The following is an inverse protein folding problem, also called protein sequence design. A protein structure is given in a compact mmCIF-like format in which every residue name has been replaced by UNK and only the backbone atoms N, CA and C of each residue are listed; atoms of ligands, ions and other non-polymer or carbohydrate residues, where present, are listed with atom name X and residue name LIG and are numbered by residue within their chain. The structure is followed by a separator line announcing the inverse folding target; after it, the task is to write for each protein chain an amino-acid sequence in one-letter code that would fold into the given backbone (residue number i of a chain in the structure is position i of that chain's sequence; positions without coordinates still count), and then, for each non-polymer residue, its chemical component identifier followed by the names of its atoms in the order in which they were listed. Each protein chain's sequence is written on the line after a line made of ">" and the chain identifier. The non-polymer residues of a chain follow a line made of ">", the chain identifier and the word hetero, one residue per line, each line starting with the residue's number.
data_IF_868051412547
#
_entry.id   IF_868051412547
#
_cell.length_a   1.000
_cell.length_b   1.000
_cell.length_c   1.000
_cell.angle_alpha   90.00
_cell.angle_beta   90.00
_cell.angle_gamma   90.00
#
_symmetry.space_group_name_H-M   'P 1'
#
loop_
_entity.id
_entity.type
_entity.pdbx_description
1 polymer ?
#
# COMPACT_ATOMS: atom_id res chain seq x y z
N UNK A 1 18.10 -3.33 -17.60
CA UNK A 1 18.09 -3.38 -16.38
C UNK A 1 17.24 -2.58 -15.54
N UNK A 2 16.84 -3.07 -14.52
CA UNK A 2 15.96 -2.02 -13.84
C UNK A 2 15.73 -2.06 -12.22
N UNK A 3 16.09 -1.20 -11.11
CA UNK A 3 16.41 -0.70 -10.12
C UNK A 3 15.29 -0.79 -9.18
N UNK A 4 15.21 -1.32 -8.26
CA UNK A 4 14.55 -0.80 -7.43
C UNK A 4 14.76 -0.85 -6.06
N UNK A 5 13.81 0.34 -5.08
CA UNK A 5 14.56 0.23 -3.73
C UNK A 5 12.96 0.41 -2.84
N UNK A 6 13.24 -0.14 -1.31
CA UNK A 6 12.39 -0.16 -0.27
C UNK A 6 11.91 1.13 0.01
N UNK A 7 11.22 2.06 0.08
CA UNK A 7 10.84 3.17 0.62
C UNK A 7 11.68 3.08 2.19
N UNK A 8 12.37 4.38 2.39
CA UNK A 8 13.09 4.27 3.98
C UNK A 8 12.14 4.37 5.26
N UNK A 9 11.65 3.84 5.44
CA UNK A 9 10.84 3.77 6.32
C UNK A 9 11.14 3.02 7.84
N UNK A 10 11.20 3.90 8.68
CA UNK A 10 12.08 2.92 9.89
C UNK A 10 11.65 1.92 10.46
N UNK A 11 12.45 0.73 9.60
CA UNK A 11 11.97 -0.73 9.98
C UNK A 11 12.34 -0.73 11.68
N UNK A 12 12.04 -1.05 12.73
CA UNK A 12 12.43 -1.68 13.90
C UNK A 12 11.79 -2.84 14.18
N UNK A 13 12.74 -3.51 14.78
CA UNK A 13 11.87 -4.86 15.04
C UNK A 13 11.53 -5.22 16.03
N UNK A 14 10.21 -5.85 15.83
CA UNK A 14 9.20 -5.94 17.08
C UNK A 14 10.00 -6.67 18.27
N UNK A 15 9.87 -5.95 19.65
CA UNK A 15 10.07 -6.97 20.64
C UNK A 15 11.65 -6.16 21.09
N UNK A 16 12.45 -5.32 20.03
CA UNK A 16 13.69 -4.71 20.49
C UNK A 16 13.62 -3.55 21.20
N UNK A 17 14.25 -3.33 22.10
CA UNK A 17 14.54 -1.76 22.88
C UNK A 17 14.58 -0.75 22.28
N UNK A 18 14.99 -0.72 20.64
CA UNK A 18 14.99 0.40 19.46
C UNK A 18 13.20 0.06 19.39
N UNK A 19 12.67 -0.72 19.40
CA UNK A 19 10.86 -0.50 19.15
C UNK A 19 10.00 0.40 20.14
N UNK A 20 10.61 -0.27 21.31
CA UNK A 20 10.18 0.59 22.62
C UNK A 20 10.56 2.32 22.24
N UNK A 21 11.79 2.21 21.82
CA UNK A 21 12.25 4.08 21.66
C UNK A 21 11.17 4.76 20.73
N UNK A 22 11.50 4.22 19.64
CA UNK A 22 10.92 4.26 18.48
C UNK A 22 8.97 4.52 18.56
N UNK A 23 8.42 3.77 19.42
CA UNK A 23 7.09 4.04 20.12
C UNK A 23 7.10 5.32 20.62
N UNK A 24 7.53 5.08 21.83
CA UNK A 24 7.70 6.53 22.35
C UNK A 24 7.74 7.38 21.30
N UNK A 25 8.84 7.59 20.90
CA UNK A 25 9.04 8.64 20.06
C UNK A 25 7.97 9.33 19.26
N UNK A 26 7.11 8.18 18.26
CA UNK A 26 6.46 8.37 17.15
C UNK A 26 4.90 8.67 17.57
N UNK A 27 4.46 8.43 19.00
CA UNK A 27 3.61 8.68 20.09
C UNK A 27 4.05 10.00 20.46
N UNK A 28 4.89 10.71 20.76
CA UNK A 28 5.00 12.40 21.33
C UNK A 28 4.40 13.22 20.22
N UNK A 29 3.75 14.38 20.74
CA UNK A 29 3.76 14.85 19.75
C UNK A 29 4.39 16.08 19.17
N UNK A 30 4.40 16.13 18.18
CA UNK A 30 4.82 17.52 16.87
C UNK A 30 5.11 18.27 17.55
N UNK A 31 5.96 19.25 17.75
CA UNK A 31 5.93 20.69 17.97
C UNK A 31 5.13 21.19 16.85
N UNK A 32 5.14 22.63 16.96
CA UNK A 32 4.03 23.37 15.78
C UNK A 32 5.03 23.63 15.03
N UNK A 33 4.38 23.16 13.44
CA UNK A 33 5.37 23.88 12.62
C UNK A 33 6.96 22.61 12.17
N UNK A 34 6.91 21.71 13.11
CA UNK A 34 7.73 20.79 13.10
C UNK A 34 7.54 19.53 12.10
N UNK A 35 8.36 19.40 10.98
CA UNK A 35 8.06 18.49 10.26
C UNK A 35 8.28 16.99 11.11
N UNK A 36 8.04 15.88 10.53
CA UNK A 36 8.10 14.86 11.30
C UNK A 36 9.37 14.33 10.32
N UNK A 37 10.37 13.56 11.40
CA UNK A 37 11.82 13.20 11.07
C UNK A 37 11.53 12.12 9.93
N UNK A 38 10.68 11.07 10.25
CA UNK A 38 10.28 10.21 9.23
C UNK A 38 10.05 10.14 8.09
N UNK A 39 9.02 11.23 7.85
CA UNK A 39 8.44 12.03 6.61
C UNK A 39 9.42 12.77 6.06
N UNK A 40 10.36 13.16 6.50
CA UNK A 40 11.59 13.92 5.86
C UNK A 40 12.63 13.48 5.64
N UNK A 41 12.92 12.22 5.94
CA UNK A 41 13.75 11.08 5.40
C UNK A 41 13.25 10.43 4.36
N UNK A 42 12.01 9.97 4.68
CA UNK A 42 11.14 9.12 3.18
C UNK A 42 11.72 9.76 2.39
N UNK A 43 11.23 11.45 2.34
CA UNK A 43 10.51 12.35 1.06
C UNK A 43 12.13 12.49 0.51
N UNK A 44 12.55 12.94 1.36
CA UNK A 44 14.85 13.34 0.17
C UNK A 44 15.25 12.37 -0.18
N UNK A 45 15.19 11.13 0.53
CA UNK A 45 15.52 9.88 -0.09
C UNK A 45 14.76 9.99 -1.57
N UNK A 46 13.96 9.40 -1.18
CA UNK A 46 12.76 8.68 -2.42
C UNK A 46 13.08 10.24 -3.50
N UNK A 47 12.88 11.15 -3.59
CA UNK A 47 13.05 12.39 -4.56
C UNK A 47 14.54 12.43 -5.32
N UNK A 48 15.61 11.77 -4.08
CA UNK A 48 16.66 11.80 -4.81
C UNK A 48 17.28 10.71 -5.47
N UNK A 49 16.24 9.49 -5.16
CA UNK A 49 15.95 8.10 -5.92
C UNK A 49 15.34 8.16 -7.08
N UNK A 50 14.38 9.30 -7.80
CA UNK A 50 13.69 10.18 -8.94
C UNK A 50 14.90 10.20 -9.54
N UNK A 51 15.96 11.29 -9.00
CA UNK A 51 16.41 12.49 -9.56
C UNK A 51 17.99 11.06 -10.13
N UNK A 52 18.48 9.71 -9.71
CA UNK A 52 19.36 9.18 -9.79
C UNK A 52 18.97 7.70 -10.81
N UNK A 53 17.80 8.08 -11.54
CA UNK A 53 16.98 7.50 -12.41
C UNK A 53 16.78 5.58 -11.29
N UNK A 54 16.28 5.55 -10.24
CA UNK A 54 15.50 4.38 -9.65
C UNK A 54 14.55 4.16 -10.32
N UNK A 55 13.82 2.62 -10.68
CA UNK A 55 12.76 2.47 -11.37
C UNK A 55 11.52 2.51 -11.02
N UNK A 56 11.61 1.77 -9.64
CA UNK A 56 10.54 1.70 -9.12
C UNK A 56 10.80 1.98 -7.47
N UNK A 57 10.03 2.43 -6.68
CA UNK A 57 9.77 2.55 -5.29
C UNK A 57 8.70 1.40 -4.61
N UNK A 58 8.93 0.42 -3.27
CA UNK A 58 8.17 -0.58 -2.92
C UNK A 58 7.76 0.40 -1.65
N UNK A 59 6.34 0.82 -1.37
CA UNK A 59 6.06 1.06 -0.13
C UNK A 59 5.30 -0.30 0.58
N UNK A 60 6.12 -0.81 1.20
CA UNK A 60 5.79 -1.87 2.04
C UNK A 60 4.93 -1.44 3.34
N UNK A 61 3.77 -2.64 3.06
CA UNK A 61 2.76 -2.07 3.85
C UNK A 61 3.31 -2.69 5.49
N UNK A 62 3.22 -2.62 6.77
CA UNK A 62 3.36 -3.11 8.02
C UNK A 62 2.33 -2.42 8.73
N UNK A 63 1.44 -2.97 9.91
CA UNK A 63 0.57 -2.35 10.49
C UNK A 63 0.87 -2.83 11.87
N UNK A 64 1.90 -3.23 12.28
CA UNK A 64 2.31 -3.31 13.59
C UNK A 64 3.82 -2.09 13.48
N UNK A 65 3.71 -1.53 14.63
CA UNK A 65 5.15 -0.96 14.19
C UNK A 65 4.68 0.51 14.22
N UNK A 66 5.93 1.64 13.62
CA UNK A 66 5.90 2.82 13.49
C UNK A 66 5.76 3.57 12.09
N UNK A 67 5.52 2.34 11.44
CA UNK A 67 5.82 2.62 9.79
C UNK A 67 4.36 3.89 9.51
N UNK A 68 4.94 4.71 8.49
CA UNK A 68 4.00 5.15 7.75
C UNK A 68 3.06 4.53 7.17
N UNK A 69 1.74 4.44 6.92
CA UNK A 69 0.84 3.79 6.12
C UNK A 69 1.36 4.31 4.46
N UNK A 70 1.37 2.81 4.21
CA UNK A 70 1.91 3.06 2.34
C UNK A 70 1.23 4.03 1.52
N UNK A 71 -0.23 3.58 1.33
CA UNK A 71 -0.82 4.14 0.42
C UNK A 71 -0.88 5.87 0.52
N UNK A 72 -0.54 6.29 1.89
CA UNK A 72 -0.70 8.10 2.57
C UNK A 72 0.72 8.26 1.59
N UNK A 73 2.07 7.30 2.32
CA UNK A 73 2.93 7.66 1.89
C UNK A 73 3.24 7.82 0.61
N UNK A 74 3.14 7.03 0.02
CA UNK A 74 3.09 6.93 -1.47
C UNK A 74 2.34 7.49 -2.97
N UNK A 75 1.24 7.81 -2.34
CA UNK A 75 0.39 9.01 -2.85
C UNK A 75 1.50 10.29 -3.05
N UNK A 76 1.62 10.80 -1.79
CA UNK A 76 2.66 12.08 -1.33
C UNK A 76 4.38 11.89 -2.26
N UNK A 77 4.33 10.78 -2.35
CA UNK A 77 5.79 11.07 -2.76
C UNK A 77 5.68 11.07 -4.40
N UNK A 78 4.57 10.22 -4.66
CA UNK A 78 4.66 10.15 -6.22
C UNK A 78 3.86 11.76 -6.64
N UNK A 79 3.54 12.51 -6.01
CA UNK A 79 3.41 13.84 -6.10
C UNK A 79 4.01 14.75 -6.52
N UNK A 80 5.48 14.29 -5.52
CA UNK A 80 7.07 14.75 -5.49
C UNK A 80 7.72 14.31 -6.88
N UNK A 81 7.46 13.37 -6.78
CA UNK A 81 8.63 12.52 -8.33
C UNK A 81 7.98 12.55 -9.51
N UNK A 82 8.70 12.38 -10.70
CA UNK A 82 8.24 12.48 -12.05
C UNK A 82 8.85 11.25 -12.70
N UNK A 83 9.51 10.21 -12.47
CA UNK A 83 9.77 9.29 -13.15
C UNK A 83 9.66 7.62 -12.52
N UNK A 84 10.10 7.89 -11.42
CA UNK A 84 10.10 6.17 -10.65
C UNK A 84 8.71 6.28 -10.18
N UNK A 85 8.58 4.71 -10.43
CA UNK A 85 6.94 4.10 -10.01
C UNK A 85 6.93 4.22 -8.74
N UNK A 86 5.55 3.93 -8.49
CA UNK A 86 4.89 3.77 -6.74
C UNK A 86 4.57 2.29 -7.30
N UNK A 87 5.27 1.49 -6.21
CA UNK A 87 4.49 0.50 -5.96
C UNK A 87 3.88 -0.21 -4.51
N UNK A 88 2.73 -0.17 -4.65
CA UNK A 88 1.97 0.47 -3.02
C UNK A 88 1.60 -1.57 -2.15
N UNK A 89 1.99 -1.38 -1.32
CA UNK A 89 1.77 -2.96 -0.87
C UNK A 89 0.03 -2.95 -0.29
N UNK A 90 -0.28 -4.40 -0.63
CA UNK A 90 -1.84 -4.29 -0.40
C UNK A 90 -1.85 -5.82 0.28
N UNK A 91 -2.55 -5.82 1.35
CA UNK A 91 -3.31 -7.24 1.76
C UNK A 91 -4.41 -7.30 1.55
N UNK A 92 -4.87 -8.59 0.69
CA UNK A 92 -6.25 -8.90 0.42
C UNK A 92 -7.31 -9.18 1.58
N UNK A 93 -6.50 -9.44 2.75
CA UNK A 93 -7.79 -10.01 3.66
C UNK A 93 -7.73 -8.83 4.37
N UNK A 94 -6.87 -7.64 4.46
CA UNK A 94 -7.34 -6.29 5.29
C UNK A 94 -7.82 -5.24 4.11
N UNK A 95 -7.85 -5.20 3.23
CA UNK A 95 -8.33 -4.18 2.38
C UNK A 95 -9.32 -4.91 1.29
N UNK A 96 -10.50 -4.21 0.92
CA UNK A 96 -11.91 -4.43 0.08
C UNK A 96 -11.15 -3.89 -1.28
N UNK A 97 -11.10 -4.94 -2.19
CA UNK A 97 -11.20 -4.83 -3.41
C UNK A 97 -11.32 -3.52 -4.39
N UNK A 98 -12.22 -3.36 -3.94
CA UNK A 98 -13.25 -2.15 -4.93
C UNK A 98 -12.70 -1.40 -4.21
N UNK A 99 -12.14 -0.53 -2.89
CA UNK A 99 -11.75 0.74 -2.13
C UNK A 99 -10.89 0.57 -3.00
N UNK A 100 -9.92 -0.63 -3.24
CA UNK A 100 -8.25 -0.24 -3.84
C UNK A 100 -8.08 -0.26 -5.43
N UNK A 101 -9.59 -0.45 -5.91
CA UNK A 101 -9.41 -0.63 -7.25
C UNK A 101 -10.31 1.03 -7.48
N UNK A 102 -10.23 1.53 -7.07
CA UNK A 102 -10.64 3.11 -6.84
C UNK A 102 -9.77 4.14 -6.46
N UNK A 103 -8.66 3.51 -5.10
CA UNK A 103 -7.53 3.81 -4.70
C UNK A 103 -6.32 4.42 -6.12
N UNK A 104 -6.15 2.86 -6.64
CA UNK A 104 -5.25 2.99 -7.29
C UNK A 104 -5.67 3.60 -8.75
N UNK A 105 -7.26 3.36 -9.61
CA UNK A 105 -7.32 4.01 -10.53
C UNK A 105 -7.00 5.82 -10.22
N UNK A 106 -7.33 6.08 -8.99
CA UNK A 106 -6.95 7.53 -8.68
C UNK A 106 -5.87 8.17 -8.73
N UNK A 107 -4.80 7.35 -8.01
CA UNK A 107 -3.43 7.68 -7.96
C UNK A 107 -2.85 7.02 -9.32
N UNK A 108 -3.14 6.13 -9.95
CA UNK A 108 -2.80 6.16 -11.49
C UNK A 108 -2.43 7.34 -12.23
N UNK A 109 -3.85 8.25 -12.24
CA UNK A 109 -4.51 8.87 -13.04
C UNK A 109 -3.19 10.50 -12.37
N UNK A 110 -3.27 10.70 -10.99
CA UNK A 110 -2.36 11.73 -10.54
C UNK A 110 -1.41 11.48 -10.32
N UNK A 111 -0.59 10.21 -11.02
CA UNK A 111 0.88 10.09 -11.10
C UNK A 111 1.43 9.45 -12.82
N UNK A 112 0.20 9.94 -13.75
CA UNK A 112 0.68 9.99 -14.74
C UNK A 112 0.83 8.75 -15.50
N UNK A 113 0.14 7.12 -14.89
CA UNK A 113 0.61 5.71 -15.00
C UNK A 113 1.36 5.08 -14.20
N UNK A 114 2.14 5.68 -13.30
CA UNK A 114 3.59 5.86 -12.55
C UNK A 114 3.28 4.60 -11.23
N UNK A 115 1.85 3.90 -11.30
CA UNK A 115 1.17 3.11 -9.80
C UNK A 115 1.21 1.82 -10.55
N UNK A 116 2.12 1.02 -9.35
CA UNK A 116 1.97 -0.33 -9.31
C UNK A 116 1.28 -0.27 -8.09
N UNK A 117 0.62 -2.01 -8.16
CA UNK A 117 0.70 -2.73 -7.09
C UNK A 117 1.32 -4.08 -6.62
N UNK A 118 1.52 -4.10 -5.08
CA UNK A 118 2.53 -5.72 -4.58
C UNK A 118 0.89 -6.23 -3.92
N UNK A 119 0.49 -7.40 -4.28
CA UNK A 119 -0.31 -8.11 -3.03
C UNK A 119 0.19 -9.04 -2.78
N UNK A 120 0.49 -8.86 -1.55
CA UNK A 120 0.86 -9.92 -0.58
C UNK A 120 -0.43 -10.20 0.50
N UNK A 121 0.12 -11.79 0.49
CA UNK A 121 -1.36 -12.50 1.13
C UNK A 121 -1.05 -12.60 2.66
N UNK A 122 -0.41 -11.88 3.18
CA UNK A 122 -0.51 -11.50 4.54
C UNK A 122 0.84 -13.16 5.23
N UNK A 123 1.26 -13.19 6.25
CA UNK A 123 1.83 -13.99 7.25
C UNK A 123 2.00 -13.84 8.48
N UNK A 124 1.44 -12.46 9.19
CA UNK A 124 1.44 -11.99 10.78
C UNK A 124 -0.04 -12.05 10.84
N UNK A 125 0.14 -13.10 11.65
CA UNK A 125 -1.26 -13.47 12.58
C UNK A 125 -1.76 -12.24 13.33
N UNK A 126 -0.63 -11.61 13.84
CA UNK A 126 -0.47 -10.32 14.95
C UNK A 126 -1.91 -8.94 14.57
N UNK A 127 -0.73 -8.81 13.11
CA UNK A 127 -1.82 -7.53 12.33
C UNK A 127 -3.12 -7.75 12.05
N UNK A 128 -3.46 -9.18 11.55
CA UNK A 128 -4.45 -9.50 11.20
C UNK A 128 -5.42 -9.51 12.46
N UNK A 129 -5.37 -9.60 13.66
CA UNK A 129 -6.18 -9.79 14.94
C UNK A 129 -6.01 -8.14 15.13
N UNK A 130 -4.98 -7.18 15.12
CA UNK A 130 -5.29 -6.27 15.79
C UNK A 130 -6.38 -5.19 14.64
N UNK A 131 -6.58 -5.57 13.59
CA UNK A 131 -7.55 -4.89 12.74
C UNK A 131 -8.53 -5.49 12.91
N UNK A 132 -9.17 -6.61 13.80
CA UNK A 132 -10.63 -7.14 13.96
C UNK A 132 -11.11 -7.51 12.81
N UNK A 133 -10.28 -8.11 12.16
CA UNK A 133 -10.57 -8.81 11.12
C UNK A 133 -11.08 -10.26 11.44
N UNK A 134 -11.26 -11.10 10.14
CA UNK A 134 -11.67 -12.53 10.74
C UNK A 134 -10.24 -13.33 11.12
N UNK A 135 -10.45 -14.56 11.58
CA UNK A 135 -8.94 -15.31 12.05
C UNK A 135 -8.09 -15.77 10.83
N UNK A 136 -7.11 -15.22 10.88
CA UNK A 136 -6.14 -15.71 9.50
C UNK A 136 -6.05 -16.94 8.85
N UNK A 137 -6.74 -16.81 7.87
CA UNK A 137 -6.72 -18.16 6.79
C UNK A 137 -5.76 -18.72 6.16
N UNK A 138 -6.08 -20.17 6.21
CA UNK A 138 -5.28 -20.95 5.99
C UNK A 138 -4.44 -20.62 4.54
N UNK A 139 -3.18 -21.09 4.88
CA UNK A 139 -2.36 -20.43 3.10
C UNK A 139 -2.98 -21.06 2.01
N UNK A 140 -3.46 -22.07 1.43
CA UNK A 140 -4.26 -21.67 0.16
C UNK A 140 -5.60 -21.16 0.15
N UNK A 141 -6.39 -20.91 1.46
CA UNK A 141 -7.39 -19.72 1.30
C UNK A 141 -7.06 -18.50 1.07
N UNK A 142 -5.65 -17.99 1.40
CA UNK A 142 -4.86 -16.88 1.67
C UNK A 142 -4.96 -16.52 0.12
N UNK A 143 -4.38 -17.65 -0.42
CA UNK A 143 -3.64 -17.43 -2.39
C UNK A 143 -5.37 -17.45 -2.92
N UNK A 144 -6.49 -18.27 -2.88
CA UNK A 144 -7.69 -18.30 -3.35
C UNK A 144 -7.99 -16.69 -3.36
N UNK A 145 -8.58 -16.38 -1.86
CA UNK A 145 -9.07 -14.81 -1.85
C UNK A 145 -7.88 -13.86 -2.71
N UNK A 146 -6.71 -13.77 -2.73
CA UNK A 146 -5.69 -12.83 -3.68
C UNK A 146 -6.22 -13.07 -5.08
N UNK A 147 -6.39 -14.17 -5.54
CA UNK A 147 -6.67 -14.42 -7.11
C UNK A 147 -7.85 -13.89 -7.36
N UNK A 148 -9.03 -14.05 -6.75
CA UNK A 148 -10.17 -13.36 -6.73
C UNK A 148 -10.54 -11.83 -6.51
N UNK A 149 -9.27 -11.46 -5.58
CA UNK A 149 -8.99 -10.22 -5.25
C UNK A 149 -8.49 -9.26 -6.58
N UNK A 150 -7.90 -10.33 -7.34
CA UNK A 150 -6.95 -9.26 -8.77
C UNK A 150 -7.80 -9.66 -9.61
N UNK A 151 -8.79 -10.29 -9.97
CA UNK A 151 -10.30 -10.92 -10.84
C UNK A 151 -10.97 -9.53 -10.19
N UNK A 152 -11.28 -9.14 -8.86
CA UNK A 152 -12.28 -8.43 -8.97
C UNK A 152 -11.80 -6.77 -9.56
N UNK A 153 -10.54 -6.56 -9.37
CA UNK A 153 -9.97 -4.98 -9.65
C UNK A 153 -9.78 -5.18 -11.25
N UNK A 154 -9.27 -6.61 -12.08
CA UNK A 154 -9.53 -5.88 -13.14
C UNK A 154 -10.50 -6.05 -13.86
N UNK A 155 -11.92 -6.94 -13.03
CA UNK A 155 -13.19 -6.39 -13.28
C UNK A 155 -13.90 -4.56 -13.48
N UNK A 156 -13.21 -4.45 -12.40
CA UNK A 156 -13.30 -3.28 -11.98
C UNK A 156 -12.94 -1.57 -12.60
N UNK A 157 -11.52 -2.11 -13.13
CA UNK A 157 -10.57 -1.39 -14.33
C UNK A 157 -11.52 -1.52 -15.66
N UNK A 158 -12.25 -2.84 -16.29
CA UNK A 158 -12.23 -2.21 -17.68
C UNK A 158 -13.36 -2.58 -17.62
N UNK A 159 -14.56 -3.54 -16.95
CA UNK A 159 -15.93 -3.16 -16.96
C UNK A 159 -16.68 -1.75 -16.26
N UNK A 160 -18.13 -1.65 -16.64
CA UNK A 160 -18.80 -0.84 -16.11
C UNK A 160 -20.11 -1.29 -16.25
N UNK A 161 -21.55 -1.23 -15.72
CA UNK A 161 -20.94 -2.29 -14.46
C UNK A 161 -20.41 -3.33 -14.39
N UNK A 162 -20.23 -3.25 -13.12
CA UNK A 162 -18.92 -5.41 -12.78
C UNK A 162 -19.70 -5.83 -12.02
N UNK A 163 -20.01 -7.12 -12.03
CA UNK A 163 -20.32 -8.49 -11.21
C UNK A 163 -19.41 -8.98 -10.89
N UNK A 164 -19.47 -9.87 -9.61
CA UNK A 164 -18.65 -10.99 -9.52
C UNK A 164 -19.08 -11.39 -8.26
N UNK A 165 -19.06 -13.06 -8.53
CA UNK A 165 -19.53 -13.89 -7.33
C UNK A 165 -18.39 -14.88 -7.10
N UNK A 166 -17.83 -14.76 -6.41
CA UNK A 166 -16.58 -15.60 -5.53
C UNK A 166 -16.74 -16.64 -4.42
N UNK A 167 -15.85 -16.64 -3.83
CA UNK A 167 -15.63 -17.71 -2.58
C UNK A 167 -15.71 -16.07 -1.52
N UNK A 168 -15.19 -15.46 -1.77
CA UNK A 168 -14.76 -14.72 -0.87
C UNK A 168 -14.86 -13.05 -1.18
N UNK A 169 -15.68 -12.70 -2.43
CA UNK A 169 -16.46 -11.80 -2.99
C UNK A 169 -17.32 -11.60 -3.74
N UNK A 170 -18.56 -11.05 -3.11
CA UNK A 170 -19.84 -10.98 -3.86
C UNK A 170 -20.23 -9.81 -4.03
N UNK A 171 -19.92 -9.38 -5.35
CA UNK A 171 -20.55 -7.92 -5.88
C UNK A 171 -21.13 -7.79 -7.23
N UNK A 172 -21.89 -6.68 -6.47
CA UNK A 172 -23.65 -6.71 -7.69
C UNK A 172 -22.77 -5.26 -8.25
N UNK A 173 -23.36 -5.37 -9.41
CA UNK A 173 -23.42 -4.27 -9.99
C UNK A 173 -22.48 -2.53 -10.12
N UNK A 174 -20.78 -3.34 -9.46
CA UNK A 174 -20.40 -2.34 -9.20
C UNK A 174 -19.99 -1.10 -9.76
N UNK A 175 -19.68 0.16 -10.15
CA UNK A 175 -19.27 1.17 -11.11
C UNK A 175 -17.95 1.61 -10.47
N UNK A 176 -17.22 1.82 -11.35
CA UNK A 176 -15.99 2.59 -11.73
C UNK A 176 -16.42 3.13 -12.89
N UNK A 177 -16.36 4.20 -12.78
CA UNK A 177 -16.45 5.82 -13.69
C UNK A 177 -14.89 6.16 -13.89
N UNK A 178 -13.88 6.35 -13.36
CA UNK A 178 -12.50 6.29 -13.11
C UNK A 178 -12.07 5.58 -13.22
N UNK A 179 -11.43 5.34 -14.92
CA UNK A 179 -10.78 3.94 -14.59
C UNK A 179 -8.65 4.23 -14.66
N UNK A 180 -7.97 3.55 -14.44
CA UNK A 180 -6.81 4.00 -14.76
C UNK A 180 -5.94 4.53 -15.61
N UNK A 181 -5.15 5.18 -15.82
CA UNK A 181 -4.70 5.95 -17.61
C UNK A 181 -4.27 4.82 -17.80
N UNK A 182 -3.60 3.71 -17.68
CA UNK A 182 -2.23 2.49 -18.28
C UNK A 182 -2.92 1.44 -17.82
#
# INVERSE_FOLDING_TARGET
>A
MQFGLYAPVPHVTVGSRQMAQAIAGAAAPLPDGVADPAWTLSRDVLIEADRCSFDIILFAERHLGTDMEAWVLGSAISSLTTRIRSMIAVHPGLWHPQLVAKMASTLDRLCTGRMCLNLITGWNVEEHRMYGGETMLGNDDRYIRAEEFVRVLHGMWRETPFSFKGRFYDIENAQLLLKPAT
#
